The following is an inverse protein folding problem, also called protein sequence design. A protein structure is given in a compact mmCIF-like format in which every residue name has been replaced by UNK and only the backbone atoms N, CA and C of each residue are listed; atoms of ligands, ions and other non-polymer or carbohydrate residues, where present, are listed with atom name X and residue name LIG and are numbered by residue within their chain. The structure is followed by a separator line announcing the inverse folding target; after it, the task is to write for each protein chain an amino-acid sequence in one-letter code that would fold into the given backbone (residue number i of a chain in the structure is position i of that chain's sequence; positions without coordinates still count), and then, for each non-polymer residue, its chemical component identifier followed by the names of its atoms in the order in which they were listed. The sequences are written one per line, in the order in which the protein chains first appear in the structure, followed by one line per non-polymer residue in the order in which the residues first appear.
data_IF_289567407518
#
_entry.id   IF_289567407518
#
_cell.length_a   1.000
_cell.length_b   1.000
_cell.length_c   1.000
_cell.angle_alpha   90.00
_cell.angle_beta   90.00
_cell.angle_gamma   90.00
#
_symmetry.space_group_name_H-M   'P 1'
#
loop_
_entity.id
_entity.type
_entity.pdbx_description
1 polymer ?
#
# COMPACT_ATOMS: atom_id res chain seq x y z
N UNK A 1 15.18 7.90 -5.85
CA UNK A 1 14.14 7.40 -4.58
C UNK A 1 13.98 5.75 -3.94
N UNK A 2 13.92 5.79 -2.75
CA UNK A 2 14.07 3.98 -2.32
C UNK A 2 12.89 3.47 -2.62
N UNK A 3 13.07 2.79 -3.67
CA UNK A 3 11.08 1.89 -3.76
C UNK A 3 11.18 0.23 -3.98
N UNK A 4 9.68 -0.03 -3.25
CA UNK A 4 10.03 -1.87 -3.06
C UNK A 4 9.83 -2.32 -3.90
N UNK A 5 9.28 -1.58 -5.48
CA UNK A 5 8.59 -1.55 -6.07
C UNK A 5 9.48 -1.60 -7.51
N UNK A 6 9.51 -2.19 -9.10
CA UNK A 6 10.21 -1.10 -10.22
C UNK A 6 9.47 -0.18 -10.28
N UNK A 7 10.07 0.72 -10.73
CA UNK A 7 9.48 2.33 -11.67
C UNK A 7 8.42 1.70 -12.62
N UNK A 8 6.95 2.56 -11.95
CA UNK A 8 5.91 2.39 -13.03
C UNK A 8 5.93 3.17 -13.98
N UNK A 9 5.42 1.98 -15.07
CA UNK A 9 5.41 2.58 -16.13
C UNK A 9 3.91 3.57 -16.91
N UNK A 10 4.57 4.82 -16.73
CA UNK A 10 3.63 6.09 -17.00
C UNK A 10 2.36 5.82 -18.52
N UNK A 11 3.06 4.86 -19.13
CA UNK A 11 2.36 4.11 -20.37
C UNK A 11 1.44 3.12 -19.86
N UNK A 12 1.47 2.94 -18.88
CA UNK A 12 0.70 1.62 -17.96
C UNK A 12 -0.62 2.22 -17.37
N UNK A 13 0.21 3.28 -16.87
CA UNK A 13 -0.70 4.23 -15.65
C UNK A 13 -1.87 4.44 -16.13
N UNK A 14 -1.54 5.33 -17.90
CA UNK A 14 -2.46 6.56 -18.19
C UNK A 14 -3.84 5.40 -18.57
N UNK A 15 -3.54 4.25 -19.10
CA UNK A 15 -4.34 3.03 -19.45
C UNK A 15 -5.22 2.64 -18.64
N UNK A 16 -5.36 2.92 -16.91
CA UNK A 16 -6.32 2.49 -15.75
C UNK A 16 -6.60 3.71 -14.68
N UNK A 17 -5.93 5.16 -14.92
CA UNK A 17 -6.22 6.08 -14.54
C UNK A 17 -7.81 6.70 -14.47
N UNK A 18 -8.83 6.61 -13.13
CA UNK A 18 -9.99 7.49 -13.28
C UNK A 18 -9.75 8.78 -13.03
N UNK A 19 -10.53 9.66 -12.73
CA UNK A 19 -10.90 10.90 -11.93
C UNK A 19 -9.86 12.24 -13.01
N UNK A 20 -9.56 12.10 -14.20
CA UNK A 20 -8.77 12.52 -14.98
C UNK A 20 -7.30 12.59 -14.59
N UNK A 21 -7.24 11.78 -13.56
CA UNK A 21 -5.79 11.87 -13.27
C UNK A 21 -4.80 11.58 -14.29
N UNK A 22 -3.42 12.26 -13.62
CA UNK A 22 -2.45 11.35 -14.99
C UNK A 22 -1.43 10.74 -14.11
N UNK A 23 -0.72 10.55 -14.65
CA UNK A 23 0.28 9.83 -14.05
C UNK A 23 1.28 10.28 -12.97
N UNK A 24 1.81 11.62 -13.11
CA UNK A 24 2.18 12.47 -12.59
C UNK A 24 1.61 12.21 -10.89
N UNK A 25 0.14 13.03 -11.47
CA UNK A 25 -1.01 13.10 -10.20
C UNK A 25 -1.15 11.41 -8.88
N UNK A 26 -0.60 10.27 -10.04
CA UNK A 26 -0.95 9.26 -9.28
C UNK A 26 0.52 9.27 -8.14
N UNK A 27 1.84 9.36 -9.34
CA UNK A 27 2.71 8.98 -8.58
C UNK A 27 3.02 10.05 -7.51
N UNK A 28 2.28 11.20 -7.15
CA UNK A 28 2.16 12.25 -6.51
C UNK A 28 1.69 11.74 -4.96
N UNK A 29 0.60 11.11 -5.06
CA UNK A 29 -0.74 10.51 -3.93
C UNK A 29 0.08 9.32 -3.66
N UNK A 30 1.00 8.38 -4.45
CA UNK A 30 1.89 7.35 -3.94
C UNK A 30 3.01 7.80 -2.46
N UNK A 31 3.86 9.24 -3.43
CA UNK A 31 4.16 9.94 -2.38
C UNK A 31 4.47 10.59 -1.26
N UNK A 32 3.41 10.23 -0.69
CA UNK A 32 1.97 11.26 0.03
C UNK A 32 2.54 10.06 0.63
N UNK A 33 1.92 9.00 0.91
CA UNK A 33 1.72 7.57 1.73
C UNK A 33 2.85 7.01 2.57
N UNK A 34 3.06 6.40 3.77
CA UNK A 34 3.78 5.11 4.01
C UNK A 34 2.89 3.93 3.71
N UNK A 35 3.45 2.73 3.27
CA UNK A 35 2.86 1.81 2.61
C UNK A 35 3.10 0.70 3.35
N UNK A 36 1.89 -0.23 4.00
CA UNK A 36 2.26 -1.60 5.12
C UNK A 36 1.26 -2.81 4.37
N UNK A 37 2.44 -4.01 4.36
CA UNK A 37 1.66 -5.03 3.78
C UNK A 37 0.30 -5.45 5.11
N UNK A 38 -0.82 -5.76 5.46
CA UNK A 38 -1.52 -6.15 6.22
C UNK A 38 -1.85 -7.53 6.83
N UNK A 39 -0.86 -8.50 5.54
CA UNK A 39 -0.92 -9.75 5.80
C UNK A 39 0.32 -10.15 5.19
N UNK A 40 1.09 -11.13 6.10
CA UNK A 40 2.42 -11.62 5.60
C UNK A 40 2.90 -12.67 4.45
N UNK A 41 1.47 -13.01 3.70
CA UNK A 41 1.86 -13.62 2.98
C UNK A 41 1.52 -12.89 1.50
N UNK A 42 0.86 -11.59 1.62
CA UNK A 42 1.20 -10.71 0.66
C UNK A 42 2.63 -10.17 0.76
N UNK A 43 3.12 -9.87 1.55
CA UNK A 43 4.54 -9.51 1.53
C UNK A 43 5.54 -10.60 1.30
N UNK A 44 5.47 -12.11 1.38
CA UNK A 44 6.15 -12.99 1.06
C UNK A 44 6.28 -13.43 -0.61
N UNK A 45 4.96 -13.24 -1.02
CA UNK A 45 4.87 -13.24 -2.20
C UNK A 45 5.53 -12.11 -3.13
N UNK A 46 4.87 -10.51 -2.69
CA UNK A 46 6.04 -9.35 -3.06
C UNK A 46 7.54 -9.58 -2.89
N UNK A 47 8.12 -10.65 -1.65
CA UNK A 47 10.00 -10.37 -1.62
C UNK A 47 9.86 -11.19 -2.43
N UNK A 48 9.12 -12.52 -2.41
CA UNK A 48 9.24 -13.68 -3.97
C UNK A 48 9.78 -13.19 -5.27
N UNK A 49 8.68 -12.46 -5.62
CA UNK A 49 8.74 -11.47 -6.88
C UNK A 49 10.10 -10.73 -7.50
N UNK A 50 10.66 -10.19 -5.98
CA UNK A 50 11.63 -9.13 -5.94
C UNK A 50 13.12 -9.39 -5.55
N UNK A 51 13.15 -11.46 -5.32
CA UNK A 51 14.28 -12.00 -4.84
C UNK A 51 15.68 -11.65 -6.25
N UNK A 52 14.77 -11.78 -7.73
CA UNK A 52 15.67 -11.84 -8.32
C UNK A 52 16.66 -10.38 -8.44
N UNK A 53 16.86 -9.30 -7.74
CA UNK A 53 17.27 -8.40 -7.85
C UNK A 53 18.77 -8.10 -6.66
N UNK A 54 18.50 -9.50 -6.21
CA UNK A 54 20.04 -10.03 -5.20
C UNK A 54 19.87 -9.36 -4.14
N UNK A 55 19.06 -8.34 -3.39
CA UNK A 55 19.08 -7.09 -2.49
C UNK A 55 18.75 -7.69 -1.30
N UNK A 56 19.74 -7.72 -0.05
CA UNK A 56 19.12 -7.80 0.82
C UNK A 56 18.38 -6.66 1.47
N UNK A 57 16.89 -7.14 2.01
CA UNK A 57 15.40 -6.67 2.63
C UNK A 57 15.25 -6.48 4.07
N UNK A 58 15.75 -5.47 4.53
CA UNK A 58 14.72 -5.18 6.12
C UNK A 58 12.95 -5.33 6.07
N UNK A 59 12.56 -6.56 6.75
CA UNK A 59 11.13 -6.42 7.21
C UNK A 59 11.31 -5.94 8.37
N UNK A 60 10.00 -4.72 9.01
CA UNK A 60 9.68 -4.19 9.77
C UNK A 60 8.33 -4.90 10.20
N UNK A 61 7.87 -5.41 11.41
CA UNK A 61 6.70 -5.72 11.64
C UNK A 61 6.04 -4.88 12.90
N UNK A 62 5.33 -4.22 12.66
CA UNK A 62 4.20 -3.94 13.65
C UNK A 62 2.85 -3.94 14.48
N UNK A 63 2.92 -3.75 15.67
CA UNK A 63 1.67 -3.57 16.49
C UNK A 63 0.55 -2.85 15.51
N UNK A 64 -0.40 -3.72 14.49
CA UNK A 64 -1.18 -2.87 13.95
C UNK A 64 -1.96 -1.72 14.47
N UNK A 65 -2.80 -2.36 15.99
CA UNK A 65 -3.58 -1.72 16.87
C UNK A 65 -2.77 -0.35 17.19
N UNK A 66 -1.90 -0.16 17.71
CA UNK A 66 -0.96 0.52 18.42
C UNK A 66 -0.54 1.52 16.80
N UNK A 67 -0.25 1.21 16.18
CA UNK A 67 -0.42 2.26 14.83
C UNK A 67 -1.53 2.54 14.37
N UNK A 68 -2.58 2.11 14.04
CA UNK A 68 -3.79 2.43 13.71
C UNK A 68 -4.20 3.40 14.59
N UNK A 69 -4.53 3.64 15.97
CA UNK A 69 -4.52 4.07 16.89
C UNK A 69 -3.97 5.62 16.64
N UNK A 70 -2.53 5.09 16.85
CA UNK A 70 -2.09 6.77 16.30
C UNK A 70 -2.25 7.54 15.25
N UNK A 71 -2.66 6.69 14.50
CA UNK A 71 -2.58 7.17 12.90
C UNK A 71 -3.98 7.40 12.52
N UNK A 72 -4.26 7.26 13.12
CA UNK A 72 -6.29 6.95 13.31
C UNK A 72 -6.64 7.66 11.75
N UNK A 73 -6.52 9.33 11.73
CA UNK A 73 -7.41 9.83 10.90
C UNK A 73 -6.52 10.07 9.56
N UNK A 74 -5.42 9.53 9.50
CA UNK A 74 -4.41 9.30 8.22
C UNK A 74 -4.24 8.22 7.43
N UNK A 75 -5.08 6.98 8.43
CA UNK A 75 -5.07 5.69 7.81
C UNK A 75 -6.05 5.62 6.81
N UNK A 76 -5.20 5.27 5.32
CA UNK A 76 -6.29 4.33 4.45
C UNK A 76 -6.13 3.53 3.69
N UNK A 77 -6.91 3.01 3.33
CA UNK A 77 -6.99 1.00 2.75
C UNK A 77 -7.21 1.62 1.19
N UNK A 78 -6.35 0.26 0.57
CA UNK A 78 -6.57 0.19 -0.45
C UNK A 78 -6.35 -1.83 -0.88
N UNK A 79 -7.21 -1.91 -2.11
CA UNK A 79 -8.43 -3.28 -2.36
C UNK A 79 -6.46 -3.63 -3.34
N UNK A 80 -6.01 -2.67 -3.63
CA UNK A 80 -4.89 -3.21 -4.99
C UNK A 80 -3.35 -2.73 -4.74
N UNK A 81 -2.88 -3.79 -5.08
CA UNK A 81 -1.18 -3.29 -5.12
C UNK A 81 -0.91 -1.75 -5.93
N UNK A 82 -1.40 -0.87 -5.14
CA UNK A 82 -1.26 0.31 -5.90
C UNK A 82 0.27 1.18 -6.46
N UNK A 83 1.14 0.53 -6.04
CA UNK A 83 2.58 0.64 -6.56
C UNK A 83 2.81 -0.36 -7.70
N UNK A 84 1.98 -1.39 -8.12
CA UNK A 84 1.99 -1.90 -9.48
C UNK A 84 0.77 -2.00 -10.70
N UNK A 85 1.35 -1.85 -12.39
CA UNK A 85 0.64 -1.85 -13.39
C UNK A 85 0.96 -3.17 -13.65
N UNK A 86 1.79 -3.54 -13.97
CA UNK A 86 2.54 -5.27 -14.84
C UNK A 86 1.05 -6.38 -15.14
N UNK A 87 0.41 -6.72 -14.25
CA UNK A 87 -0.40 -7.73 -14.86
C UNK A 87 -1.75 -7.05 -14.73
N UNK A 88 -2.56 -6.94 -15.29
CA UNK A 88 -4.11 -6.54 -15.23
C UNK A 88 -4.62 -5.90 -14.65
N UNK A 89 -4.17 -4.48 -14.67
CA UNK A 89 -4.08 -2.90 -14.14
C UNK A 89 -5.16 -2.96 -13.30
N UNK A 90 -5.31 -2.94 -12.05
CA UNK A 90 -6.55 -2.34 -11.61
C UNK A 90 -7.20 -0.97 -11.63
N UNK A 91 -8.13 -0.66 -12.21
CA UNK A 91 -8.81 1.11 -12.32
C UNK A 91 -8.58 1.67 -10.96
N UNK A 92 -7.92 2.98 -11.05
CA UNK A 92 -7.39 3.48 -9.67
C UNK A 92 -7.62 4.91 -9.99
N UNK A 93 -8.02 5.84 -8.91
CA UNK A 93 -8.64 6.89 -8.87
C UNK A 93 -8.50 7.33 -7.32
N UNK A 94 -9.15 8.46 -7.40
CA UNK A 94 -9.41 9.03 -6.23
C UNK A 94 -10.13 8.40 -4.77
N UNK A 95 -10.46 7.73 -5.24
CA UNK A 95 -11.28 6.70 -4.10
C UNK A 95 -10.45 5.40 -3.91
N UNK A 96 -9.60 5.15 -4.74
CA UNK A 96 -8.55 3.95 -4.43
C UNK A 96 -8.23 3.90 -3.11
N UNK A 97 -8.03 5.45 -2.32
CA UNK A 97 -7.58 5.30 -0.37
C UNK A 97 -8.16 5.76 0.03
N UNK A 98 -8.91 4.68 0.98
CA UNK A 98 -10.58 4.50 1.40
C UNK A 98 -10.02 5.35 2.77
N UNK A 99 -10.46 6.43 3.64
CA UNK A 99 -10.16 6.71 4.65
C UNK A 99 -11.00 5.65 5.90
N UNK A 100 -9.40 5.25 6.55
CA UNK A 100 -10.53 4.28 7.40
C UNK A 100 -11.27 4.21 8.34
N UNK A 101 -11.32 5.53 8.96
CA UNK A 101 -11.94 6.10 10.21
C UNK A 101 -13.18 6.58 9.53
N UNK A 102 -13.74 6.27 8.35
CA UNK A 102 -14.92 6.52 7.49
C UNK A 102 -15.98 5.30 7.83
N UNK A 103 -15.19 3.96 7.95
CA UNK A 103 -16.09 2.72 7.61
C UNK A 103 -15.45 1.88 8.29
N UNK A 104 -17.05 0.87 8.51
CA UNK A 104 -16.79 -0.54 9.49
C UNK A 104 -15.82 -1.10 8.15
N UNK A 105 -15.32 -2.09 8.08
CA UNK A 105 -14.62 -3.24 7.05
C UNK A 105 -16.19 -3.76 6.49
N UNK A 106 -16.84 -3.82 7.01
CA UNK A 106 -18.29 -4.24 6.42
C UNK A 106 -18.60 -3.12 5.38
N UNK A 107 -18.70 -1.83 5.56
CA UNK A 107 -19.15 -1.13 4.99
C UNK A 107 -18.29 -1.15 3.81
N UNK A 108 -16.72 -0.65 4.05
CA UNK A 108 -15.66 -0.94 3.24
C UNK A 108 -15.97 -1.73 2.12
N UNK A 109 -16.26 -2.90 2.36
CA UNK A 109 -16.16 -4.27 1.80
C UNK A 109 -17.71 -4.39 0.56
N UNK A 110 -18.65 -3.39 0.45
CA UNK A 110 -19.95 -3.39 0.37
C UNK A 110 -19.72 -2.25 -0.69
N UNK A 111 -18.69 -1.28 -0.22
CA UNK A 111 -18.02 0.08 -1.56
C UNK A 111 -17.97 -0.79 -2.93
N UNK A 112 -17.14 -2.04 -2.52
CA UNK A 112 -16.54 -2.95 -3.54
C UNK A 112 -17.44 -4.43 -3.46
N UNK A 113 -18.68 -4.28 -3.64
CA UNK A 113 -19.51 -5.15 -4.27
C UNK A 113 -19.43 -5.99 -3.40
N UNK A 114 -18.66 -6.36 -2.28
CA UNK A 114 -18.38 -7.63 -1.58
C UNK A 114 -16.95 -8.39 -1.62
N UNK A 115 -16.11 -8.34 -2.65
CA UNK A 115 -15.29 -9.02 -3.44
C UNK A 115 -14.17 -8.81 -2.82
N UNK A 116 -13.84 -7.56 -2.54
CA UNK A 116 -12.62 -7.39 -2.45
C UNK A 116 -11.78 -7.32 -0.65
N UNK A 117 -10.59 -7.62 -0.33
CA UNK A 117 -10.13 -7.87 0.70
C UNK A 117 -8.88 -6.15 0.91
N UNK A 118 -8.45 -5.96 2.16
CA UNK A 118 -7.44 -4.50 2.21
C UNK A 118 -6.40 -5.70 1.54
N UNK A 119 -5.72 -5.02 1.07
CA UNK A 119 -4.19 -5.03 0.07
C UNK A 119 -3.01 -4.62 0.48
N UNK A 120 -3.12 -3.40 1.08
CA UNK A 120 -2.31 -2.48 1.38
C UNK A 120 -3.16 -1.25 2.45
N UNK A 121 -2.05 -1.28 3.50
CA UNK A 121 -2.81 -0.27 4.71
C UNK A 121 -1.66 1.19 4.53
N UNK A 122 -2.26 2.07 4.54
CA UNK A 122 -1.18 2.90 4.13
C UNK A 122 -1.39 4.24 5.13
N UNK A 123 -0.94 4.96 5.36
CA UNK A 123 -0.44 6.47 6.70
C UNK A 123 -0.26 7.57 5.49
N UNK A 124 -1.34 8.35 5.55
CA UNK A 124 -0.94 9.82 4.46
C UNK A 124 -0.11 11.02 5.15
N UNK A 125 1.43 11.24 5.03
CA UNK A 125 2.28 11.59 5.45
C UNK A 125 3.30 10.74 5.85
N UNK A 126 3.24 10.84 7.21
CA UNK A 126 4.41 10.32 7.87
C UNK A 126 4.05 9.57 9.18
N UNK A 127 4.27 8.21 9.73
CA UNK A 127 4.26 7.67 10.95
C UNK A 127 5.38 8.16 12.52
N UNK A 128 4.55 9.25 12.77
CA UNK A 128 5.97 9.01 13.80
C UNK A 128 5.93 8.85 15.11
N UNK A 129 7.17 8.75 15.33
CA UNK A 129 7.67 7.69 16.98
C UNK A 129 7.26 5.94 16.62
N UNK A 130 7.63 5.98 14.86
CA UNK A 130 7.08 4.32 13.95
C UNK A 130 7.55 3.18 15.08
N UNK A 131 9.10 3.49 15.51
CA UNK A 131 9.49 2.56 16.72
C UNK A 131 8.52 2.30 18.05
N UNK A 132 7.83 2.78 18.57
CA UNK A 132 7.19 2.87 19.66
C UNK A 132 6.05 1.80 18.78
N UNK A 133 5.70 1.13 17.83
CA UNK A 133 4.85 0.68 17.21
C UNK A 133 5.66 -0.85 16.49
N UNK A 134 6.83 -1.00 16.92
CA UNK A 134 7.57 -2.05 16.12
C UNK A 134 7.55 -2.85 17.51
N UNK A 135 7.25 -3.95 16.68
CA UNK A 135 7.47 -5.71 17.06
C UNK A 135 8.40 -6.72 17.07
N UNK A 136 8.94 -6.51 15.76
CA UNK A 136 10.11 -7.29 15.09
C UNK A 136 10.31 -6.59 13.60
N UNK A 137 11.84 -7.33 13.89
CA UNK A 137 12.25 -6.78 12.61
C UNK A 137 13.32 -8.09 12.11
N UNK A 138 13.83 -8.22 11.07
CA UNK A 138 14.43 -9.51 10.45
C UNK A 138 14.81 -8.65 8.93
N UNK A 139 16.03 -9.57 8.37
CA UNK A 139 16.14 -9.38 7.20
C UNK A 139 16.36 -10.53 6.72
N UNK A 140 15.87 -10.47 4.97
CA UNK A 140 15.28 -11.35 4.08
C UNK A 140 17.22 -11.04 3.34
N UNK A 141 18.07 -12.16 3.01
CA UNK A 141 18.67 -11.94 2.73
C UNK A 141 18.02 -13.14 1.12
N UNK A 142 18.78 -12.48 -0.55
CA UNK A 142 18.49 -13.21 -1.76
C UNK A 142 18.74 -14.13 -1.69
#
# INVERSE_FOLDING_TARGET
MLTDNAPLSELALAKCLDDELTPWDWMRMLNQRVFFWVDEENLNRHLAANMRDGLARVVMAFDTRSLVNACHRNVELAAINTGSTIRRPARRGLSTFSPAHLYTYREWQQLRRGRDRIKELTVRGAVREVEAHLIGQYTIEA
#
